data_IF_747565455081
#
_entry.id   IF_747565455081
#
_cell.length_a   1.000
_cell.length_b   1.000
_cell.length_c   1.000
_cell.angle_alpha   90.00
_cell.angle_beta   90.00
_cell.angle_gamma   90.00
#
_symmetry.space_group_name_H-M   'P 1'
#
loop_
_entity.id
_entity.type
_entity.pdbx_description
1 polymer ?
#
# COMPACT_ATOMS: atom_id res chain seq x y z
N UNK A 1 1.36 21.90 -8.39
CA UNK A 1 0.10 20.77 -9.13
C UNK A 1 0.12 19.92 -7.70
N UNK A 2 -0.82 19.14 -7.22
CA UNK A 2 -0.92 18.38 -5.86
C UNK A 2 -0.96 17.22 -6.86
N UNK A 3 0.52 16.35 -5.81
CA UNK A 3 0.86 14.96 -6.74
C UNK A 3 -0.23 13.54 -6.27
N UNK A 4 -1.21 13.96 -7.28
CA UNK A 4 -2.35 12.94 -7.11
C UNK A 4 -1.25 11.31 -7.73
N UNK A 5 -2.19 10.50 -6.75
CA UNK A 5 -1.69 9.06 -7.04
C UNK A 5 -2.93 8.17 -7.25
N UNK A 6 -3.02 7.47 -8.49
CA UNK A 6 -3.95 7.12 -8.88
C UNK A 6 -4.18 5.27 -8.34
N UNK A 7 -5.22 4.92 -7.79
CA UNK A 7 -5.42 3.22 -7.70
C UNK A 7 -5.93 2.40 -8.83
N UNK A 8 -7.12 3.05 -9.52
CA UNK A 8 -7.70 3.06 -10.74
C UNK A 8 -8.63 4.15 -11.69
N UNK A 9 -8.81 3.53 -12.87
CA UNK A 9 -9.14 3.90 -13.66
C UNK A 9 -9.96 3.43 -14.64
N UNK A 10 -11.17 3.39 -14.55
CA UNK A 10 -12.16 2.37 -14.66
C UNK A 10 -12.73 2.98 -16.54
N UNK A 11 -13.73 2.24 -17.20
CA UNK A 11 -13.72 2.05 -18.51
C UNK A 11 -13.97 3.20 -19.25
N UNK A 12 -14.93 4.58 -17.92
CA UNK A 12 -15.40 5.35 -18.46
C UNK A 12 -14.42 6.95 -18.35
N UNK A 13 -13.00 6.71 -18.20
CA UNK A 13 -12.22 7.15 -17.68
C UNK A 13 -12.31 8.24 -16.12
N UNK A 14 -13.30 7.20 -15.67
CA UNK A 14 -13.28 7.89 -13.69
C UNK A 14 -12.00 7.43 -13.43
N UNK A 15 -11.67 8.04 -12.45
CA UNK A 15 -10.31 7.90 -11.68
C UNK A 15 -11.09 7.39 -10.32
N UNK A 16 -10.37 6.90 -9.78
CA UNK A 16 -10.23 7.07 -8.17
C UNK A 16 -8.82 6.84 -7.68
N UNK A 17 -8.24 7.38 -6.89
CA UNK A 17 -7.03 8.39 -6.01
C UNK A 17 -6.72 6.91 -5.48
N UNK A 18 -5.68 6.82 -4.84
CA UNK A 18 -4.96 5.68 -3.99
C UNK A 18 -5.90 6.32 -2.57
N UNK A 19 -6.02 7.59 -2.42
CA UNK A 19 -6.49 7.69 -0.41
C UNK A 19 -7.74 6.99 -0.60
N UNK A 20 -8.78 7.95 -1.64
CA UNK A 20 -9.99 7.47 -2.21
C UNK A 20 -10.33 5.89 -1.46
N UNK A 21 -9.32 5.73 -2.37
CA UNK A 21 -9.75 3.77 -2.52
C UNK A 21 -9.16 3.23 -1.26
N UNK A 22 -8.41 3.43 -0.71
CA UNK A 22 -8.13 2.81 0.53
C UNK A 22 -8.65 3.44 1.66
N UNK A 23 -9.23 4.27 1.74
CA UNK A 23 -10.29 4.96 2.84
C UNK A 23 -11.69 4.25 2.64
N UNK A 24 -12.27 4.08 1.15
CA UNK A 24 -13.32 3.47 1.25
C UNK A 24 -13.04 2.02 1.53
N UNK A 25 -12.23 1.09 1.77
CA UNK A 25 -11.71 0.03 1.75
C UNK A 25 -12.06 -0.25 3.34
N UNK A 26 -11.02 1.01 4.00
CA UNK A 26 -10.62 1.04 5.26
C UNK A 26 -12.50 1.07 6.10
N UNK A 27 -13.37 1.73 5.41
CA UNK A 27 -15.05 2.14 5.46
C UNK A 27 -15.62 0.80 5.51
N UNK A 28 -15.54 -0.36 4.43
CA UNK A 28 -16.02 -1.53 4.53
C UNK A 28 -15.44 -2.77 5.46
N UNK A 29 -14.32 -1.96 5.79
CA UNK A 29 -13.87 -2.92 7.22
C UNK A 29 -14.41 -2.96 8.15
N UNK A 30 -14.66 -1.92 8.58
CA UNK A 30 -15.35 -1.19 9.60
C UNK A 30 -16.26 -1.38 9.75
N UNK A 31 -17.46 -1.40 8.26
CA UNK A 31 -18.78 -2.38 8.46
C UNK A 31 -19.11 -3.56 8.24
N UNK A 32 -17.76 -4.36 8.33
CA UNK A 32 -17.69 -5.72 8.38
C UNK A 32 -17.61 -6.10 9.65
N UNK A 33 -16.60 -5.53 10.58
CA UNK A 33 -16.54 -5.60 12.30
C UNK A 33 -18.12 -5.46 13.04
N UNK A 34 -18.55 -4.29 12.18
CA UNK A 34 -19.56 -3.87 13.11
C UNK A 34 -21.07 -4.95 12.90
N UNK A 35 -21.37 -5.49 11.98
CA UNK A 35 -22.33 -5.87 11.33
C UNK A 35 -22.40 -7.26 11.67
N UNK A 36 -20.77 -8.41 11.97
CA UNK A 36 -20.60 -9.42 12.21
C UNK A 36 -19.95 -9.69 13.78
N UNK A 37 -20.37 -8.87 14.87
CA UNK A 37 -19.49 -8.25 15.75
C UNK A 37 -19.59 -9.62 16.75
N UNK A 38 -20.84 -9.86 16.86
CA UNK A 38 -20.87 -11.28 17.55
C UNK A 38 -20.29 -12.65 17.16
N UNK A 39 -20.40 -12.48 15.84
CA UNK A 39 -19.61 -13.95 15.14
C UNK A 39 -18.16 -14.24 15.29
N UNK A 40 -17.50 -12.81 15.50
CA UNK A 40 -15.98 -12.44 15.21
C UNK A 40 -15.91 -12.38 16.78
N UNK A 41 -16.07 -12.35 17.38
CA UNK A 41 -16.46 -12.48 18.94
C UNK A 41 -16.46 -13.89 19.41
N UNK A 42 -17.51 -14.88 18.95
CA UNK A 42 -17.57 -16.41 19.32
C UNK A 42 -16.24 -17.11 18.37
N UNK A 43 -15.78 -16.49 17.71
CA UNK A 43 -14.44 -16.88 16.98
C UNK A 43 -13.09 -16.56 17.50
N UNK A 44 -13.41 -15.63 18.75
CA UNK A 44 -12.32 -14.97 19.33
C UNK A 44 -10.92 -14.22 18.54
N UNK A 45 -11.64 -13.44 17.95
CA UNK A 45 -10.90 -12.44 17.00
C UNK A 45 -10.92 -11.05 17.76
N UNK A 46 -9.80 -10.97 18.52
CA UNK A 46 -10.20 -9.74 19.41
C UNK A 46 -9.57 -8.60 18.79
N UNK A 47 -9.12 -7.19 19.28
CA UNK A 47 -8.84 -5.97 18.50
C UNK A 47 -7.62 -6.22 18.38
N UNK A 48 -6.27 -7.16 18.20
CA UNK A 48 -5.14 -7.27 17.79
C UNK A 48 -5.42 -7.19 16.39
N UNK A 49 -6.33 -8.56 16.06
CA UNK A 49 -6.77 -9.15 14.82
C UNK A 49 -7.27 -8.01 13.78
N UNK A 50 -8.22 -7.30 14.37
CA UNK A 50 -8.93 -5.85 13.97
C UNK A 50 -8.29 -4.67 13.42
N UNK A 51 -6.88 -4.42 14.29
CA UNK A 51 -5.97 -3.84 14.17
C UNK A 51 -4.84 -4.27 12.77
N UNK A 52 -4.35 -5.95 12.74
CA UNK A 52 -3.67 -6.17 11.94
C UNK A 52 -4.15 -6.23 10.41
N UNK A 53 -6.15 -6.53 10.77
CA UNK A 53 -6.43 -6.53 9.00
C UNK A 53 -6.77 -4.91 8.76
N UNK A 54 -6.52 -4.03 9.59
CA UNK A 54 -6.70 -2.60 9.26
C UNK A 54 -5.65 -1.90 8.95
N UNK A 55 -4.30 -2.55 8.94
CA UNK A 55 -2.79 -2.32 9.05
C UNK A 55 -2.28 -2.93 7.25
N UNK A 56 -3.15 -4.24 7.24
CA UNK A 56 -3.27 -4.89 5.54
C UNK A 56 -3.79 -4.43 4.69
N UNK A 57 -5.37 -3.48 4.99
CA UNK A 57 -5.73 -2.69 4.39
C UNK A 57 -5.21 -1.29 3.78
N UNK A 58 -4.24 -1.00 4.74
CA UNK A 58 -3.60 0.81 4.41
C UNK A 58 -2.61 0.42 3.33
N UNK A 59 -1.94 -1.21 3.90
CA UNK A 59 -0.49 -1.04 2.72
C UNK A 59 -0.92 -1.92 1.48
N UNK A 60 -1.92 -2.90 1.23
CA UNK A 60 -2.26 -3.60 0.24
C UNK A 60 -1.67 -3.30 -1.16
N UNK A 61 -2.25 -1.72 -1.32
CA UNK A 61 -1.91 -0.88 -2.67
C UNK A 61 -1.19 0.27 -2.52
N UNK A 62 -0.37 0.43 -1.45
CA UNK A 62 0.60 1.49 -1.24
C UNK A 62 1.45 1.95 -2.33
N UNK A 63 2.65 0.32 -2.62
CA UNK A 63 3.12 0.14 -4.11
C UNK A 63 2.60 1.05 -5.50
N UNK A 64 1.27 1.51 -5.09
CA UNK A 64 0.93 1.85 -6.29
C UNK A 64 1.52 3.59 -6.69
N UNK A 65 2.02 4.33 -5.83
CA UNK A 65 2.74 5.41 -5.40
C UNK A 65 3.62 5.18 -6.72
N UNK A 66 4.53 3.91 -6.73
CA UNK A 66 5.45 3.81 -8.05
C UNK A 66 4.87 4.55 -9.17
N UNK A 67 6.22 5.06 -9.71
CA UNK A 67 6.20 5.47 -11.12
C UNK A 67 5.99 4.59 -11.82
N UNK A 68 6.68 3.77 -12.69
CA UNK A 68 5.49 2.48 -13.18
C UNK A 68 4.18 2.21 -13.21
N UNK A 69 3.71 2.00 -12.12
CA UNK A 69 2.52 1.77 -11.90
C UNK A 69 1.28 3.02 -12.38
N UNK A 70 2.05 4.18 -11.97
CA UNK A 70 1.00 5.45 -12.30
C UNK A 70 1.34 6.26 -13.31
N UNK A 71 2.48 5.77 -14.22
CA UNK A 71 3.16 5.93 -15.91
C UNK A 71 1.61 5.13 -16.72
N UNK A 72 0.94 4.38 -16.19
CA UNK A 72 0.16 3.72 -17.04
C UNK A 72 -1.03 4.28 -17.00
N UNK A 73 -1.29 4.61 -15.67
CA UNK A 73 -2.69 5.22 -15.61
C UNK A 73 -2.83 6.63 -15.71
N UNK A 74 -1.70 6.95 -15.57
CA UNK A 74 -1.51 8.95 -15.93
C UNK A 74 -1.55 9.14 -18.32
N UNK A 75 -0.72 7.84 -18.39
CA UNK A 75 -0.42 7.70 -19.93
C UNK A 75 -1.97 7.98 -20.75
N UNK A 76 -3.08 7.32 -19.70
CA UNK A 76 -4.59 7.16 -19.97
C UNK A 76 -5.07 8.05 -20.15
N UNK A 77 -5.31 9.31 -19.10
CA UNK A 77 -5.54 10.35 -18.82
C UNK A 77 -4.61 12.01 -19.78
N UNK A 78 -3.78 11.32 -20.56
CA UNK A 78 -2.90 12.20 -21.35
C UNK A 78 -2.26 13.34 -20.36
N UNK A 79 -1.57 12.20 -19.27
CA UNK A 79 -0.78 12.52 -18.24
C UNK A 79 0.73 12.18 -18.26
N UNK A 80 1.39 13.03 -18.16
CA UNK A 80 2.99 12.56 -17.76
C UNK A 80 3.38 11.94 -16.13
N UNK A 81 4.28 10.86 -16.15
CA UNK A 81 5.15 10.49 -14.97
C UNK A 81 6.07 10.05 -15.67
N UNK A 82 7.33 10.70 -15.00
CA UNK A 82 8.38 10.17 -15.46
C UNK A 82 8.83 8.82 -14.35
N UNK A 83 9.30 8.05 -14.98
CA UNK A 83 10.22 6.84 -14.45
C UNK A 83 11.82 7.07 -14.49
N UNK A 84 11.88 7.25 -12.77
CA UNK A 84 13.48 7.57 -12.80
C UNK A 84 14.27 6.57 -13.97
N UNK A 85 15.50 6.96 -14.43
CA UNK A 85 16.45 6.24 -15.19
C UNK A 85 17.25 5.14 -14.62
N UNK A 86 17.23 4.05 -15.09
CA UNK A 86 18.06 2.67 -14.76
C UNK A 86 16.55 1.95 -13.83
N UNK A 87 15.65 1.92 -14.55
CA UNK A 87 14.29 1.23 -13.38
C UNK A 87 13.45 0.57 -14.62
N UNK A 88 14.47 -0.19 -15.78
CA UNK A 88 13.98 -0.51 -16.76
C UNK A 88 12.78 -1.70 -16.30
N UNK A 89 11.74 -1.78 -15.41
CA UNK A 89 11.33 -3.48 -15.07
C UNK A 89 10.71 -2.56 -14.40
N UNK A 90 9.33 -3.04 -14.38
CA UNK A 90 7.99 -2.51 -13.13
C UNK A 90 8.03 -4.00 -12.36
N UNK A 91 7.94 -3.29 -11.03
CA UNK A 91 7.90 -4.27 -10.16
C UNK A 91 6.21 -4.64 -9.81
N UNK A 92 5.72 -5.24 -9.44
CA UNK A 92 4.38 -5.38 -8.96
C UNK A 92 4.38 -4.91 -7.01
N UNK A 93 2.88 -3.76 -7.44
CA UNK A 93 2.99 -2.94 -6.57
C UNK A 93 2.41 -3.95 -4.80
N UNK A 94 2.14 -4.98 -5.00
CA UNK A 94 1.98 -6.05 -3.73
C UNK A 94 3.29 -6.38 -3.21
N UNK A 95 4.56 -6.72 -4.11
CA UNK A 95 5.77 -6.67 -3.38
C UNK A 95 6.17 -5.42 -3.13
N UNK A 96 6.29 -4.04 -3.70
CA UNK A 96 6.46 -2.98 -3.26
C UNK A 96 6.02 -2.03 -2.10
N UNK A 97 4.69 -2.63 -1.76
CA UNK A 97 3.71 -2.52 -0.83
C UNK A 97 4.11 -3.18 0.88
N UNK A 98 4.72 -4.38 0.64
CA UNK A 98 5.08 -4.81 1.57
C UNK A 98 6.56 -4.57 2.29
N UNK A 99 7.13 -3.65 1.16
CA UNK A 99 8.68 -2.94 2.07
C UNK A 99 8.06 -2.28 3.07
N UNK A 100 7.02 -1.69 3.01
CA UNK A 100 6.67 -0.43 3.92
C UNK A 100 6.68 -1.23 5.37
N UNK A 101 6.01 -2.31 5.31
CA UNK A 101 5.74 -3.61 6.61
C UNK A 101 6.91 -3.50 7.33
N UNK A 102 8.41 -2.81 6.76
CA UNK A 102 9.50 -3.12 7.33
C UNK A 102 9.69 -2.10 8.39
N UNK A 103 9.60 -0.67 7.81
CA UNK A 103 9.54 0.35 8.92
C UNK A 103 9.59 -0.10 10.22
N UNK A 104 10.22 0.48 11.23
CA UNK A 104 10.25 -0.07 12.20
C UNK A 104 8.75 0.48 13.16
N UNK A 105 8.33 1.53 12.79
CA UNK A 105 7.09 1.98 13.42
C UNK A 105 5.54 1.45 13.18
N UNK A 106 5.99 0.67 11.39
CA UNK A 106 4.66 -0.05 11.12
C UNK A 106 5.17 -1.64 11.56
N UNK A 107 5.94 -2.05 11.79
CA UNK A 107 6.03 -3.71 12.58
C UNK A 107 5.91 -3.17 13.57
N UNK A 108 6.07 -2.17 15.02
CA UNK A 108 5.14 -2.15 15.93
C UNK A 108 3.97 -2.00 16.24
N UNK A 109 3.28 -1.28 14.91
CA UNK A 109 2.10 -1.23 15.34
C UNK A 109 0.97 -2.81 15.05
N UNK A 110 1.89 -3.33 14.02
CA UNK A 110 1.66 -4.76 13.33
C UNK A 110 1.65 -5.35 14.72
N UNK A 111 2.82 -5.79 15.13
CA UNK A 111 3.56 -6.82 16.21
C UNK A 111 3.82 -8.30 15.68
N UNK A 112 4.59 -8.77 16.53
CA UNK A 112 5.56 -9.80 15.80
C UNK A 112 3.95 -11.04 15.75
N UNK A 113 3.06 -11.02 16.61
CA UNK A 113 2.14 -11.95 16.36
C UNK A 113 1.25 -11.46 15.04
N UNK A 114 1.19 -10.94 14.34
CA UNK A 114 0.88 -10.72 13.08
C UNK A 114 1.40 -10.62 11.76
N UNK A 115 2.17 -10.00 12.47
CA UNK A 115 3.27 -9.64 11.06
C UNK A 115 3.52 -10.40 10.00
N UNK A 116 3.82 -11.71 9.98
CA UNK A 116 3.58 -12.54 8.65
C UNK A 116 2.18 -13.18 8.19
N UNK A 117 1.15 -12.52 8.92
CA UNK A 117 -0.05 -12.42 8.47
C UNK A 117 -0.23 -11.03 7.56
N UNK A 118 0.30 -10.02 8.08
CA UNK A 118 -0.12 -9.04 7.49
C UNK A 118 0.65 -8.89 6.05
N UNK A 119 1.81 -9.60 6.43
CA UNK A 119 2.79 -9.49 4.75
C UNK A 119 2.56 -10.31 3.97
N UNK A 120 1.77 -11.75 3.90
CA UNK A 120 1.46 -12.33 3.41
C UNK A 120 0.22 -12.16 2.76
N UNK A 121 -0.96 -11.47 3.40
CA UNK A 121 -2.09 -11.07 2.92
C UNK A 121 -1.87 -9.61 2.01
N UNK A 122 -0.68 -8.79 2.85
CA UNK A 122 -0.62 -8.02 1.28
C UNK A 122 1.06 -8.27 0.40
N UNK A 123 1.39 -9.28 -0.11
CA UNK A 123 2.37 -9.81 -0.64
C UNK A 123 1.41 -10.89 -1.42
N UNK A 124 0.62 -11.37 -1.52
CA UNK A 124 -0.71 -12.28 -2.16
C UNK A 124 -1.80 -11.91 -2.19
N UNK A 125 -2.40 -10.73 -1.78
CA UNK A 125 -3.55 -10.24 -2.63
C UNK A 125 -4.04 -10.26 -4.27
N UNK A 126 -2.44 -9.91 -4.82
CA UNK A 126 -2.53 -10.07 -6.28
C UNK A 126 -1.89 -11.41 -6.66
N UNK A 127 -2.13 -12.71 -7.21
CA UNK A 127 -0.96 -13.74 -7.70
C UNK A 127 -0.23 -13.16 -8.69
N UNK A 128 1.05 -13.10 -8.69
CA UNK A 128 1.99 -12.52 -9.84
C UNK A 128 3.04 -13.02 -9.44
N UNK A 129 3.76 -13.60 -11.20
CA UNK A 129 4.94 -13.92 -10.29
C UNK A 129 5.99 -13.09 -10.67
N UNK A 130 6.52 -13.52 -9.56
CA UNK A 130 7.93 -12.78 -9.62
C UNK A 130 9.02 -13.50 -10.41
N UNK A 131 9.46 -12.00 -10.89
CA UNK A 131 10.61 -12.02 -12.47
C UNK A 131 11.99 -11.18 -12.07
N UNK A 132 11.48 -10.84 -10.64
CA UNK A 132 12.38 -9.82 -10.39
C UNK A 132 13.21 -10.32 -9.04
N UNK A 133 14.83 -9.44 -8.74
CA UNK A 133 15.62 -9.50 -7.71
C UNK A 133 15.36 -8.69 -6.78
N UNK A 134 16.40 -9.03 -5.55
CA UNK A 134 16.68 -7.83 -4.49
C UNK A 134 17.33 -6.56 -5.17
N UNK A 135 18.58 -6.95 -5.96
CA UNK A 135 18.92 -5.56 -6.93
C UNK A 135 17.86 -4.52 -7.31
N UNK A 136 16.48 -5.13 -7.80
CA UNK A 136 15.87 -4.82 -8.54
C UNK A 136 14.69 -3.68 -7.45
N UNK A 137 14.47 -4.63 -6.03
CA UNK A 137 13.57 -3.86 -5.35
C UNK A 137 14.45 -2.57 -4.94
N UNK A 138 15.57 -2.22 -4.43
CA UNK A 138 16.69 -1.85 -4.05
C UNK A 138 16.86 -0.59 -5.05
N UNK A 139 16.83 -0.91 -6.05
CA UNK A 139 16.87 0.30 -7.25
C UNK A 139 15.91 0.55 -7.42
N UNK A 140 14.61 0.16 -7.26
CA UNK A 140 13.19 1.12 -6.70
C UNK A 140 12.49 1.67 -5.72
N UNK A 141 13.35 1.53 -4.88
CA UNK A 141 13.18 2.07 -3.45
C UNK A 141 14.07 3.34 -3.46
N UNK A 142 14.86 3.29 -3.59
CA UNK A 142 15.93 3.92 -3.88
C UNK A 142 16.18 5.43 -4.73
N UNK A 143 15.74 4.93 -5.76
CA UNK A 143 15.07 6.01 -6.87
C UNK A 143 13.80 6.45 -7.02
N UNK A 144 13.04 5.57 -6.84
CA UNK A 144 11.10 6.35 -6.87
C UNK A 144 11.20 5.82 -5.35
N UNK A 145 10.42 5.00 -4.49
CA UNK A 145 9.57 5.13 -3.71
C UNK A 145 10.29 6.24 -2.86
N UNK A 146 11.46 6.46 -2.34
CA UNK A 146 12.29 7.00 -1.09
C UNK A 146 12.03 8.89 -0.80
N UNK A 147 12.14 8.77 -2.73
CA UNK A 147 11.39 10.31 -2.52
C UNK A 147 9.91 10.61 -2.36
N UNK A 148 9.19 9.65 -2.79
CA UNK A 148 7.62 9.71 -2.26
C UNK A 148 7.50 9.29 -0.98
N UNK A 149 8.17 9.51 0.25
CA UNK A 149 7.77 8.99 1.63
C UNK A 149 7.08 10.08 2.01
N UNK A 150 7.58 11.39 2.01
CA UNK A 150 6.78 12.65 2.66
C UNK A 150 5.52 12.67 1.78
N UNK A 151 5.52 12.40 0.40
CA UNK A 151 3.63 12.26 0.06
C UNK A 151 3.34 11.63 0.52
N UNK A 152 3.66 10.23 0.73
CA UNK A 152 2.87 9.03 1.52
C UNK A 152 2.01 9.57 3.07
N UNK A 153 3.57 9.87 3.97
CA UNK A 153 2.96 10.42 4.84
C UNK A 153 1.87 11.43 4.97
N UNK A 154 1.58 11.65 3.77
CA UNK A 154 0.25 12.93 3.94
C UNK A 154 -1.12 12.44 3.46
N UNK A 155 -0.62 11.17 3.20
CA UNK A 155 -2.56 10.46 3.47
C UNK A 155 -2.92 10.53 4.53
N UNK A 156 -4.56 10.66 4.57
CA UNK A 156 -4.93 10.25 5.67
C UNK A 156 -5.22 9.59 6.66
N UNK A 157 -4.91 8.54 5.98
CA UNK A 157 -5.11 6.75 6.60
C UNK A 157 -3.59 6.69 7.35
N UNK A 158 -3.06 7.31 6.69
CA UNK A 158 -1.35 7.05 7.45
C UNK A 158 -1.21 7.84 8.93
N UNK A 159 -1.60 9.80 8.77
CA UNK A 159 -1.91 10.27 9.91
C UNK A 159 -2.78 10.33 10.65
N UNK A 160 -4.10 9.20 10.49
CA UNK A 160 -4.68 9.16 11.72
C UNK A 160 -4.40 7.53 12.21
N UNK A 161 -3.23 6.69 11.46
CA UNK A 161 -2.57 5.82 12.36
C UNK A 161 -1.08 6.16 13.00
N UNK A 162 -0.90 7.57 12.94
CA UNK A 162 0.35 8.14 13.57
C UNK A 162 1.80 7.08 13.06
N UNK A 163 1.66 7.18 12.03
CA UNK A 163 2.14 5.89 10.99
C UNK A 163 3.69 7.17 10.36
N UNK A 164 4.70 6.59 10.49
CA UNK A 164 5.77 7.72 9.77
C UNK A 164 6.95 6.77 9.52
N UNK A 165 6.58 6.72 7.75
CA UNK A 165 7.52 6.08 6.78
C UNK A 165 8.90 6.88 6.38
N UNK A 166 9.46 7.56 7.24
CA UNK A 166 10.72 8.74 7.15
C UNK A 166 12.31 7.58 7.43
N UNK A 167 12.08 6.74 7.95
CA UNK A 167 13.28 5.36 8.62
C UNK A 167 14.26 4.65 7.65
N UNK A 168 12.96 3.91 6.84
CA UNK A 168 12.75 2.78 5.80
C UNK A 168 14.63 2.78 5.30
N UNK A 169 15.03 2.17 5.96
CA UNK A 169 16.79 1.71 5.40
C UNK A 169 16.55 1.01 4.35
N UNK A 170 17.85 1.10 3.41
CA UNK A 170 18.20 0.32 2.38
C UNK A 170 18.57 -1.11 2.70
#
# INVERSE_FOLDING_TARGET
>A
MSNIFYAKLYRGLEVETLEEHTENLLREAKRLKELYSETFNELGLDDKFWNALELACIFHDLGKVSSHFQSKIKKRLNQTEEIPEGLDKEIPHNFLSGMFLFEESVYNLIGEEFFDVVLYAVLFHHDRRVNFNEEDLKKVFAKDLKNKLNLINDFSFIKNKNINLSNISE
#
